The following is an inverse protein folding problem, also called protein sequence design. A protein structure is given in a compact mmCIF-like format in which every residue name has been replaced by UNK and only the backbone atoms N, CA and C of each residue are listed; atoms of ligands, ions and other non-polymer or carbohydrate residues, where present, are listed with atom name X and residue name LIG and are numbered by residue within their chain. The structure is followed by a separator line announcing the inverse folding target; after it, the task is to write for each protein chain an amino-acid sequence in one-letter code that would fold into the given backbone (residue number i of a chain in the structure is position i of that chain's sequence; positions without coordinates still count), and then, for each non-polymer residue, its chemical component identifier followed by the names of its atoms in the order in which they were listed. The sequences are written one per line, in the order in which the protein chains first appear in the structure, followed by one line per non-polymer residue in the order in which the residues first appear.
data_IF_024919773762
#
_entry.id   IF_024919773762
#
_cell.length_a   1.000
_cell.length_b   1.000
_cell.length_c   1.000
_cell.angle_alpha   90.00
_cell.angle_beta   90.00
_cell.angle_gamma   90.00
#
_symmetry.space_group_name_H-M   'P 1'
#
loop_
_entity.id
_entity.type
_entity.pdbx_description
1 polymer ?
#
# COMPACT_ATOMS: atom_id res chain seq x y z
N UNK A 1 19.11 -2.66 -19.94
CA UNK A 1 17.89 -2.54 -19.73
C UNK A 1 17.20 -1.30 -18.98
N UNK A 2 17.21 -0.34 -19.51
CA UNK A 2 16.70 0.78 -18.45
C UNK A 2 15.52 0.82 -18.31
N UNK A 3 15.02 0.63 -16.82
CA UNK A 3 13.60 0.85 -16.51
C UNK A 3 14.13 2.72 -16.43
N UNK A 4 13.44 3.88 -17.41
CA UNK A 4 13.13 4.89 -17.15
C UNK A 4 11.40 4.45 -16.23
N UNK A 5 11.77 5.49 -14.73
CA UNK A 5 10.49 5.32 -13.95
C UNK A 5 9.93 6.40 -14.86
N UNK A 6 8.60 5.33 -13.96
CA UNK A 6 6.77 6.22 -14.66
C UNK A 6 7.16 7.50 -14.34
N UNK A 7 6.75 8.62 -15.08
CA UNK A 7 6.95 9.97 -14.60
C UNK A 7 5.63 10.05 -13.20
N UNK A 8 4.63 9.05 -12.88
CA UNK A 8 3.57 9.37 -11.86
C UNK A 8 4.05 8.53 -10.93
N UNK A 9 4.27 8.25 -9.77
CA UNK A 9 4.87 7.22 -9.10
C UNK A 9 3.15 6.44 -9.06
N UNK A 10 2.26 6.79 -9.35
CA UNK A 10 0.91 6.16 -8.96
C UNK A 10 0.55 5.03 -10.35
N UNK A 11 1.26 5.76 -11.06
CA UNK A 11 1.41 4.87 -12.68
C UNK A 11 2.04 3.38 -12.22
N UNK A 12 2.85 3.76 -11.73
CA UNK A 12 4.13 2.44 -11.49
C UNK A 12 3.25 1.61 -10.24
N UNK A 13 3.04 1.78 -9.43
CA UNK A 13 1.98 1.23 -8.46
C UNK A 13 1.02 0.15 -8.84
N UNK A 14 0.10 1.38 -10.01
CA UNK A 14 -0.97 0.59 -10.32
C UNK A 14 -0.74 -0.51 -11.42
N UNK A 15 0.45 -0.34 -11.93
CA UNK A 15 0.97 -1.58 -12.99
C UNK A 15 1.35 -2.82 -11.78
N UNK A 16 2.07 -2.58 -10.95
CA UNK A 16 2.39 -3.83 -9.68
C UNK A 16 1.06 -3.79 -9.06
N UNK A 17 0.18 -2.84 -8.73
CA UNK A 17 -1.00 -3.50 -7.96
C UNK A 17 -1.97 -4.73 -8.69
N UNK A 18 -2.06 -4.27 -10.28
CA UNK A 18 -2.25 -5.42 -11.32
C UNK A 18 -2.11 -6.27 -11.24
N UNK A 19 -1.07 -6.60 -11.54
CA UNK A 19 0.00 -8.17 -11.44
C UNK A 19 -0.43 -8.78 -9.99
N UNK A 20 -0.15 -7.95 -9.12
CA UNK A 20 -0.66 -8.60 -7.56
C UNK A 20 -2.29 -9.03 -7.57
N UNK A 21 -2.99 -8.38 -7.55
CA UNK A 21 -4.68 -8.97 -7.76
C UNK A 21 -4.76 -10.37 -8.48
N UNK A 22 -4.05 -10.35 -9.55
CA UNK A 22 -3.59 -11.68 -10.73
C UNK A 22 -2.54 -12.93 -10.19
N UNK A 23 -2.30 -12.39 -8.96
CA UNK A 23 -1.26 -13.70 -8.10
C UNK A 23 -2.08 -14.62 -7.29
N UNK A 24 -1.39 -15.87 -7.47
CA UNK A 24 -2.01 -16.99 -6.58
C UNK A 24 -2.02 -16.64 -4.85
N UNK A 25 -1.50 -15.78 -4.50
CA UNK A 25 -1.25 -15.38 -3.27
C UNK A 25 -2.13 -15.05 -2.45
N UNK A 26 -2.63 -15.60 -1.18
CA UNK A 26 -3.94 -14.89 -0.09
C UNK A 26 -3.13 -13.55 0.17
N UNK A 27 -4.37 -12.66 0.38
CA UNK A 27 -4.05 -10.93 0.51
C UNK A 27 -3.56 -10.40 -0.21
N UNK A 28 -3.14 -10.52 -1.88
CA UNK A 28 -2.17 -9.71 -2.36
C UNK A 28 -2.12 -8.23 -2.00
N UNK A 29 -3.22 -7.94 -1.45
CA UNK A 29 -3.44 -6.20 -1.03
C UNK A 29 -2.63 -5.92 0.67
N UNK A 30 -2.22 -7.04 1.30
CA UNK A 30 -1.65 -7.13 2.44
C UNK A 30 -0.62 -6.01 2.26
N UNK A 31 -0.27 -4.61 3.54
CA UNK A 31 0.67 -4.08 3.50
C UNK A 31 1.07 -3.66 5.04
N UNK A 32 2.12 -3.23 5.36
CA UNK A 32 2.57 -2.89 6.72
C UNK A 32 2.11 -1.37 6.87
N UNK A 33 1.54 -1.24 8.00
CA UNK A 33 1.03 0.09 8.23
C UNK A 33 1.95 0.47 9.58
N UNK A 34 2.73 1.60 9.82
CA UNK A 34 3.56 2.07 10.68
C UNK A 34 3.00 3.51 11.18
N UNK A 35 2.99 3.42 12.30
CA UNK A 35 2.65 4.72 12.73
C UNK A 35 3.25 5.04 14.30
N UNK A 36 3.29 6.09 14.69
CA UNK A 36 3.81 6.95 16.33
C UNK A 36 3.13 7.38 16.76
N UNK A 37 3.19 7.24 17.93
CA UNK A 37 2.45 8.02 19.24
C UNK A 37 3.21 9.48 19.08
N UNK A 38 3.00 10.48 20.03
CA UNK A 38 3.85 11.77 20.13
C UNK A 38 4.98 11.49 20.87
N UNK A 39 5.18 10.35 21.26
CA UNK A 39 6.91 10.16 22.16
C UNK A 39 7.47 9.59 20.94
N UNK A 40 7.40 9.38 19.83
CA UNK A 40 7.68 8.70 18.81
C UNK A 40 8.13 7.62 18.84
N UNK A 41 7.60 6.74 20.05
CA UNK A 41 7.59 5.37 19.76
C UNK A 41 6.89 4.77 18.50
N UNK A 42 7.56 3.75 17.75
CA UNK A 42 6.60 3.07 16.27
C UNK A 42 5.93 2.09 16.60
N UNK A 43 5.15 1.93 16.09
CA UNK A 43 4.57 -0.06 16.29
C UNK A 43 3.94 0.36 14.45
N UNK A 44 3.94 -1.30 13.89
CA UNK A 44 3.79 -1.10 12.80
C UNK A 44 2.68 -2.69 12.89
N UNK A 45 1.64 -2.97 12.19
CA UNK A 45 0.91 -3.94 11.61
C UNK A 45 0.52 -4.71 10.46
N UNK A 46 -0.24 -5.87 9.97
CA UNK A 46 -0.41 -5.86 8.73
C UNK A 46 -1.98 -4.93 8.69
N UNK A 47 -2.43 -4.37 7.64
CA UNK A 47 -3.22 -4.15 7.40
C UNK A 47 -3.74 -4.39 6.13
N UNK A 48 -5.04 -4.31 5.20
CA UNK A 48 -5.35 -4.46 3.97
C UNK A 48 -5.69 -3.15 3.20
N UNK A 49 -4.74 -3.05 2.06
CA UNK A 49 -5.00 -1.68 1.36
C UNK A 49 -6.17 -2.22 0.18
N UNK A 50 -7.34 -1.40 0.32
CA UNK A 50 -8.97 -1.58 -0.04
C UNK A 50 -8.87 -0.81 -1.64
N UNK A 51 -8.45 0.29 -1.01
CA UNK A 51 -8.09 1.65 -2.76
C UNK A 51 -7.30 2.57 -2.74
N UNK A 52 -7.11 2.91 -3.51
CA UNK A 52 -5.56 3.75 -3.87
C UNK A 52 -6.52 4.80 -5.19
N UNK A 53 -6.02 5.55 -5.09
CA UNK A 53 -6.29 7.08 -6.30
C UNK A 53 -4.87 8.17 -6.03
N UNK A 54 -4.61 9.15 -7.01
CA UNK A 54 -4.67 10.06 -6.71
C UNK A 54 -4.10 10.95 -5.35
N UNK A 55 -5.52 10.89 -4.51
CA UNK A 55 -5.34 11.59 -3.19
C UNK A 55 -4.79 10.57 -2.29
N UNK A 56 -4.42 9.15 -2.64
CA UNK A 56 -3.40 8.40 -1.69
C UNK A 56 -4.19 6.60 -1.34
N UNK A 57 -3.96 6.24 -0.48
CA UNK A 57 -4.02 4.59 0.01
C UNK A 57 -5.56 4.28 1.27
N UNK A 58 -5.82 4.02 0.66
CA UNK A 58 -6.83 3.70 1.86
C UNK A 58 -7.10 2.57 2.13
N UNK A 59 -7.46 2.12 3.44
CA UNK A 59 -7.53 1.06 4.61
C UNK A 59 -8.73 1.48 5.76
N UNK A 60 -9.47 0.55 6.03
CA UNK A 60 -10.26 0.26 7.03
C UNK A 60 -9.65 -0.24 8.65
N UNK A 61 -10.01 0.54 9.67
CA UNK A 61 -9.39 0.30 10.95
C UNK A 61 -10.53 0.05 12.24
N UNK A 62 -10.85 -0.35 13.22
CA UNK A 62 -11.21 -0.31 14.56
C UNK A 62 -10.44 1.45 14.93
N UNK A 63 -11.46 1.68 15.53
CA UNK A 63 -10.84 3.58 15.72
C UNK A 63 -11.49 3.26 17.54
N UNK A 64 -11.96 2.22 17.89
CA UNK A 64 -12.60 2.12 19.15
C UNK A 64 -11.46 0.76 19.82
#
# INVERSE_FOLDING_TARGET
MMFLPEKDPFDLFSKWYKVVLNSPYKQPTAMILATCSKDCTPSARVVLLKEYSEEGFMFFTNCK
#
